data_IF_923370742764
#
_entry.id   IF_923370742764
#
_cell.length_a   1.000
_cell.length_b   1.000
_cell.length_c   1.000
_cell.angle_alpha   90.00
_cell.angle_beta   90.00
_cell.angle_gamma   90.00
#
_symmetry.space_group_name_H-M   'P 1'
#
loop_
_entity.id
_entity.type
_entity.pdbx_description
1 polymer ?
#
# COMPACT_ATOMS: atom_id res chain seq x y z
N UNK A 1 3.82 4.66 29.92
CA UNK A 1 3.30 6.00 28.84
C UNK A 1 3.63 5.37 27.59
N UNK A 2 4.50 4.08 27.44
CA UNK A 2 4.92 4.36 25.96
C UNK A 2 3.60 3.46 25.43
N UNK A 3 2.88 2.63 26.06
CA UNK A 3 1.73 1.46 25.13
C UNK A 3 0.49 3.07 24.74
N UNK A 4 0.31 4.11 25.40
CA UNK A 4 -0.45 5.53 24.84
C UNK A 4 0.29 6.07 23.99
N UNK A 5 1.11 5.97 23.73
CA UNK A 5 1.90 6.50 22.89
C UNK A 5 2.17 5.73 21.56
N UNK A 6 2.38 4.61 21.42
CA UNK A 6 1.99 3.48 20.51
C UNK A 6 0.60 3.49 19.81
N UNK A 7 -0.21 3.36 20.96
CA UNK A 7 -1.64 3.74 20.37
C UNK A 7 -2.13 4.78 19.64
N UNK A 8 -1.50 6.12 20.30
CA UNK A 8 -1.97 7.22 19.57
C UNK A 8 -1.25 7.33 18.54
N UNK A 9 0.00 6.98 18.35
CA UNK A 9 0.70 7.22 16.81
C UNK A 9 0.21 6.33 15.93
N UNK A 10 0.34 5.14 15.94
CA UNK A 10 -0.24 4.38 15.15
C UNK A 10 -2.23 4.15 14.57
N UNK A 11 -3.12 5.15 15.50
CA UNK A 11 -4.44 5.75 15.63
C UNK A 11 -4.18 6.84 14.58
N UNK A 12 -3.03 7.51 14.65
CA UNK A 12 -2.82 8.33 13.77
C UNK A 12 -2.74 8.27 12.53
N UNK A 13 -1.61 7.17 12.51
CA UNK A 13 -1.09 6.43 11.27
C UNK A 13 -2.84 5.90 10.50
N UNK A 14 -3.72 5.16 11.05
CA UNK A 14 -4.54 4.05 10.58
C UNK A 14 -6.13 5.80 10.32
N UNK A 15 -6.40 6.86 10.97
CA UNK A 15 -6.98 7.37 10.57
C UNK A 15 -6.59 8.28 8.95
N UNK A 16 -5.17 8.98 8.84
CA UNK A 16 -4.46 9.40 7.91
C UNK A 16 -4.04 8.31 6.81
N UNK A 17 -4.03 7.08 6.42
CA UNK A 17 -3.47 6.45 5.91
C UNK A 17 -4.39 6.18 4.77
N UNK A 18 -5.07 7.35 3.75
CA UNK A 18 -5.51 6.72 2.88
C UNK A 18 -4.96 6.75 1.68
N UNK A 19 -5.28 6.07 0.88
CA UNK A 19 -4.61 5.89 -0.19
C UNK A 19 -3.88 4.34 -0.47
N UNK A 20 -3.75 3.58 0.54
CA UNK A 20 -2.95 2.45 0.20
C UNK A 20 -2.02 2.23 0.94
N UNK A 21 -1.32 1.37 1.13
CA UNK A 21 -0.33 1.03 2.19
C UNK A 21 1.40 1.56 1.69
N UNK A 22 1.12 2.54 0.57
CA UNK A 22 2.75 2.48 0.29
C UNK A 22 2.37 4.56 0.61
N UNK A 23 0.94 4.75 0.97
CA UNK A 23 1.12 6.41 1.55
C UNK A 23 1.16 6.30 2.74
N UNK A 24 0.74 5.06 3.58
CA UNK A 24 1.15 5.20 5.15
C UNK A 24 2.67 5.32 5.48
N UNK A 25 3.92 4.93 4.67
CA UNK A 25 5.00 4.53 4.92
C UNK A 25 5.69 6.37 5.79
N UNK A 26 5.48 7.50 5.06
CA UNK A 26 5.81 8.65 5.46
C UNK A 26 5.06 9.00 6.72
N UNK A 27 4.01 8.83 7.07
CA UNK A 27 3.32 8.83 8.06
C UNK A 27 3.56 7.79 9.30
N UNK A 28 4.26 6.89 9.19
CA UNK A 28 4.57 6.14 9.87
C UNK A 28 6.40 5.80 10.02
N UNK A 29 6.97 5.90 8.96
CA UNK A 29 8.14 6.94 9.43
C UNK A 29 8.31 8.47 10.23
N UNK A 30 7.35 9.69 10.20
CA UNK A 30 7.31 10.60 10.67
C UNK A 30 7.21 10.39 12.18
N UNK A 31 5.95 9.13 12.59
CA UNK A 31 5.87 8.87 13.88
C UNK A 31 7.01 8.05 14.52
N UNK A 32 7.52 7.22 14.32
CA UNK A 32 8.62 6.46 14.77
C UNK A 32 10.20 6.44 14.82
N UNK A 33 10.46 7.34 13.71
CA UNK A 33 11.93 7.77 13.57
C UNK A 33 11.58 9.48 13.84
N UNK A 34 10.62 10.42 13.69
CA UNK A 34 11.21 11.84 13.44
C UNK A 34 10.72 12.86 14.56
N UNK A 35 9.13 12.04 15.41
CA UNK A 35 8.52 12.43 16.83
C UNK A 35 9.04 11.79 17.56
N UNK A 36 9.21 10.14 17.75
CA UNK A 36 9.48 9.11 18.65
C UNK A 36 10.61 8.18 17.97
N UNK A 37 11.81 9.01 18.56
CA UNK A 37 13.13 8.34 18.39
C UNK A 37 13.06 6.41 18.52
N UNK A 38 12.03 6.03 18.17
CA UNK A 38 12.12 4.59 18.64
C UNK A 38 12.51 3.28 17.85
N UNK A 39 12.64 4.33 16.63
CA UNK A 39 13.83 3.36 15.08
C UNK A 39 14.80 4.76 14.44
N UNK A 40 16.34 3.81 14.45
CA UNK A 40 16.78 4.54 13.88
C UNK A 40 16.29 4.48 11.97
N UNK A 41 16.42 5.47 10.82
CA UNK A 41 16.14 5.37 9.81
C UNK A 41 16.28 3.67 8.81
N UNK A 42 17.73 3.31 9.49
CA UNK A 42 17.63 1.90 9.02
C UNK A 42 17.22 0.80 9.49
N UNK A 43 16.74 0.72 10.72
CA UNK A 43 15.57 -0.23 11.23
C UNK A 43 13.80 -0.21 10.89
N UNK A 44 13.86 0.98 10.54
CA UNK A 44 12.71 1.97 9.78
C UNK A 44 12.48 0.66 8.23
N UNK A 45 13.58 0.71 7.46
CA UNK A 45 13.78 0.39 6.32
C UNK A 45 13.37 -1.25 6.69
N UNK A 46 14.37 -1.87 7.85
CA UNK A 46 14.51 -3.44 7.79
C UNK A 46 12.83 -3.73 7.97
N UNK A 47 12.36 -2.92 8.89
CA UNK A 47 10.71 -3.22 9.34
C UNK A 47 9.47 -2.97 8.34
N UNK A 48 9.72 -1.97 7.13
CA UNK A 48 9.40 -1.85 6.51
C UNK A 48 9.61 -2.81 4.97
N UNK A 49 10.41 -3.37 5.02
CA UNK A 49 10.89 -4.55 3.79
C UNK A 49 10.05 -5.28 4.60
N UNK A 50 10.05 -6.12 5.70
CA UNK A 50 9.83 -7.07 6.73
C UNK A 50 8.04 -6.94 6.16
N UNK A 51 7.48 -5.91 6.23
CA UNK A 51 6.13 -5.22 6.38
C UNK A 51 5.47 -5.32 5.03
N UNK A 52 6.51 -5.47 3.78
CA UNK A 52 6.17 -5.68 2.36
C UNK A 52 5.48 -7.10 1.94
N UNK A 53 6.97 -8.05 2.60
CA UNK A 53 6.81 -9.36 2.62
C UNK A 53 5.67 -10.30 3.32
N UNK A 54 5.27 -9.30 4.14
CA UNK A 54 3.99 -10.33 4.85
C UNK A 54 3.14 -9.76 4.18
N UNK A 55 2.19 -11.13 4.07
CA UNK A 55 0.51 -10.80 3.46
C UNK A 55 -0.11 -10.23 4.56
N UNK A 56 -0.69 -8.80 3.85
CA UNK A 56 -1.33 -7.73 4.63
C UNK A 56 -1.39 -6.37 4.53
N UNK A 57 -1.86 -5.27 4.90
CA UNK A 57 -2.11 -4.03 5.41
C UNK A 57 -0.87 -3.68 5.37
N UNK A 58 0.23 -2.86 4.91
CA UNK A 58 1.18 -2.46 5.21
C UNK A 58 1.61 -2.02 6.61
N UNK A 59 0.41 -0.90 6.65
CA UNK A 59 0.13 0.01 7.88
C UNK A 59 -0.06 -1.12 9.29
N UNK A 60 -0.35 -1.75 8.86
CA UNK A 60 -1.09 -3.23 10.06
C UNK A 60 0.12 -3.43 10.48
N UNK A 61 0.71 -4.36 9.28
CA UNK A 61 2.20 -5.43 9.61
C UNK A 61 3.04 -4.44 10.47
N UNK A 62 3.61 -2.88 10.22
CA UNK A 62 4.16 -1.90 10.29
C UNK A 62 4.41 -1.60 12.00
N UNK A 63 2.58 -1.44 12.34
CA UNK A 63 2.01 -1.19 13.69
C UNK A 63 2.73 -2.04 14.25
N UNK A 64 2.61 -3.37 14.29
CA UNK A 64 2.81 -4.66 14.58
C UNK A 64 4.33 -4.84 14.87
N UNK A 65 5.02 -4.98 13.53
CA UNK A 65 6.44 -5.34 14.01
C UNK A 65 7.75 -3.79 14.26
N UNK A 66 6.87 -2.70 14.93
CA UNK A 66 7.74 -1.54 14.91
C UNK A 66 7.07 -2.01 16.88
N UNK A 67 6.15 -2.29 17.42
CA UNK A 67 5.49 -2.28 18.54
C UNK A 67 6.51 -3.07 19.25
N UNK A 68 6.37 -4.73 18.37
CA UNK A 68 7.03 -5.65 18.76
C UNK A 68 8.62 -5.22 19.43
N UNK A 69 9.14 -4.53 18.60
CA UNK A 69 10.61 -4.14 18.92
C UNK A 69 10.32 -3.05 20.20
N UNK A 70 9.52 -2.05 20.03
CA UNK A 70 9.73 -1.20 21.77
C UNK A 70 9.04 -1.48 22.42
N UNK A 71 8.00 -2.21 22.83
CA UNK A 71 6.88 -2.77 24.09
C UNK A 71 6.75 -4.21 23.76
N UNK A 72 7.21 -4.52 23.15
CA UNK A 72 6.61 -6.32 22.72
C UNK A 72 5.64 -6.41 22.51
N UNK A 73 4.96 -7.54 23.01
CA UNK A 73 3.61 -8.06 22.61
C UNK A 73 2.29 -7.20 22.98
N UNK A 74 2.75 -6.95 24.23
CA UNK A 74 1.64 -6.52 24.74
C UNK A 74 1.86 -4.91 23.80
N UNK A 75 2.65 -4.00 23.17
CA UNK A 75 2.81 -3.29 22.26
C UNK A 75 2.27 -3.12 21.04
N UNK A 76 2.80 -4.29 20.58
CA UNK A 76 1.89 -5.09 19.23
C UNK A 76 0.75 -4.59 19.33
N UNK A 77 -0.33 -5.74 20.52
CA UNK A 77 -1.72 -5.69 20.40
C UNK A 77 -2.51 -4.46 20.28
N UNK A 78 -2.00 -3.17 21.24
CA UNK A 78 -2.42 -1.64 21.79
C UNK A 78 -1.97 -0.89 20.43
N UNK A 79 -0.63 -1.14 19.50
CA UNK A 79 -0.55 -0.58 18.34
C UNK A 79 -1.70 -0.79 17.60
N UNK A 80 -1.93 -2.04 16.81
CA UNK A 80 -2.49 -2.76 15.92
C UNK A 80 -4.00 -2.39 16.17
N UNK A 81 -4.27 -2.38 17.38
CA UNK A 81 -5.94 -1.93 17.96
C UNK A 81 -5.80 -0.47 17.46
N UNK A 82 -4.39 0.07 17.44
CA UNK A 82 -4.63 2.02 17.36
C UNK A 82 -5.11 2.08 15.96
N UNK A 83 -4.15 1.56 15.18
CA UNK A 83 -3.94 1.16 13.37
C UNK A 83 -5.86 1.12 13.01
N UNK A 84 -6.64 0.09 13.43
CA UNK A 84 -7.48 -0.07 13.00
C UNK A 84 -9.00 0.31 13.36
N UNK A 85 -8.50 0.69 14.94
CA UNK A 85 -9.77 1.50 15.31
C UNK A 85 -10.18 2.69 14.37
N UNK A 86 -9.29 3.89 14.15
CA UNK A 86 -10.27 4.80 13.66
C UNK A 86 -11.13 4.47 12.39
N UNK A 87 -10.49 3.21 11.70
CA UNK A 87 -11.07 2.92 10.16
C UNK A 87 -12.24 2.12 10.49
N UNK A 88 -12.51 1.28 11.99
CA UNK A 88 -13.95 0.66 12.27
C UNK A 88 -15.00 1.54 12.31
N UNK A 89 -14.57 2.83 13.20
CA UNK A 89 -15.34 4.02 13.97
C UNK A 89 -16.12 4.00 12.67
N UNK A 90 -15.19 4.62 11.37
CA UNK A 90 -15.76 5.57 10.46
C UNK A 90 -16.73 4.90 9.88
N UNK A 91 -16.23 3.13 9.39
CA UNK A 91 -17.29 2.58 8.72
C UNK A 91 -18.08 1.83 9.13
N UNK A 92 -18.05 1.91 10.80
CA UNK A 92 -19.81 1.85 11.35
C UNK A 92 -20.01 2.93 11.80
N UNK A 93 -19.93 3.97 11.62
CA UNK A 93 -20.65 5.63 11.46
C UNK A 93 -21.13 5.77 9.57
N UNK A 94 -20.38 5.13 9.03
CA UNK A 94 -21.04 5.19 7.67
C UNK A 94 -22.09 3.88 7.48
N UNK A 95 -21.62 3.42 7.93
CA UNK A 95 -22.56 2.06 7.71
C UNK A 95 -24.45 2.49 8.66
N UNK A 96 -23.79 2.61 9.36
CA UNK A 96 -25.16 3.67 10.52
C UNK A 96 -26.05 4.82 9.47
N UNK A 97 -25.15 5.45 9.08
CA UNK A 97 -25.41 6.68 8.52
C UNK A 97 -26.29 6.02 6.63
N UNK A 98 -25.99 5.16 6.49
CA UNK A 98 -26.48 4.45 5.07
C UNK A 98 -27.60 3.79 5.42
N UNK A 99 -27.68 2.97 6.47
CA UNK A 99 -29.00 2.34 6.70
C UNK A 99 -30.33 2.99 7.01
N UNK A 100 -29.46 4.29 7.88
CA UNK A 100 -30.81 5.05 8.22
C UNK A 100 -31.47 5.98 6.67
N UNK A 101 -30.17 6.49 6.15
CA UNK A 101 -30.86 7.45 4.99
C UNK A 101 -30.80 7.02 3.91
N UNK A 102 -30.69 5.43 3.16
CA UNK A 102 -31.02 4.76 2.43
C UNK A 102 -32.33 5.02 1.42
N UNK A 103 -32.73 5.82 1.70
CA UNK A 103 -33.88 5.97 0.96
C UNK A 103 -33.77 7.78 0.61
N UNK A 104 -33.03 8.19 0.69
CA UNK A 104 -32.76 9.72 0.19
C UNK A 104 -31.99 9.82 -0.96
N UNK A 105 -32.44 10.42 -1.75
CA UNK A 105 -31.92 10.93 -3.80
C UNK A 105 -30.26 11.00 -3.44
N UNK A 106 -29.89 11.93 -2.24
CA UNK A 106 -28.54 12.11 -2.43
C UNK A 106 -27.67 11.01 -1.63
N UNK A 107 -27.97 10.31 -0.74
CA UNK A 107 -27.17 8.81 -0.67
C UNK A 107 -26.96 8.03 -1.64
N UNK A 108 -27.89 8.26 -2.43
CA UNK A 108 -28.13 7.40 -4.17
C UNK A 108 -26.17 7.86 -4.50
N UNK A 109 -27.46 9.35 -4.65
CA UNK A 109 -26.19 10.29 -5.43
C UNK A 109 -24.81 9.94 -4.55
N UNK A 110 -24.21 9.89 -3.65
CA UNK A 110 -22.91 9.70 -3.40
C UNK A 110 -22.17 7.76 -3.85
N UNK A 111 -23.22 7.19 -3.17
CA UNK A 111 -23.21 5.56 -3.44
C UNK A 111 -22.82 5.34 -5.37
N UNK A 112 -23.65 6.20 -5.95
CA UNK A 112 -23.40 6.48 -7.54
C UNK A 112 -22.04 6.48 -7.81
N UNK A 113 -21.82 7.63 -7.12
CA UNK A 113 -19.77 8.52 -7.50
C UNK A 113 -18.95 7.80 -7.06
N UNK A 114 -19.07 6.51 -6.03
CA UNK A 114 -17.90 6.00 -5.53
C UNK A 114 -17.34 5.09 -6.61
N UNK A 115 -17.77 4.39 -7.33
CA UNK A 115 -17.61 3.47 -8.24
C UNK A 115 -16.82 3.94 -9.39
N UNK A 116 -16.83 5.03 -10.10
CA UNK A 116 -16.22 5.83 -10.40
C UNK A 116 -14.89 6.06 -9.98
N UNK A 117 -14.92 6.71 -8.51
CA UNK A 117 -13.76 7.48 -7.78
C UNK A 117 -12.58 5.99 -7.36
N UNK A 118 -13.73 5.12 -7.43
CA UNK A 118 -11.97 4.12 -6.58
C UNK A 118 -11.65 3.29 -8.55
N UNK A 119 -12.10 3.04 -9.26
CA UNK A 119 -12.09 3.06 -10.77
C UNK A 119 -10.47 4.17 -10.89
N UNK A 120 -10.84 5.20 -10.83
CA UNK A 120 -9.48 6.19 -11.25
C UNK A 120 -8.75 5.92 -10.33
N UNK A 121 -8.93 6.08 -8.77
CA UNK A 121 -7.95 5.26 -7.53
C UNK A 121 -7.15 4.34 -8.44
N UNK A 122 -7.83 3.44 -8.97
CA UNK A 122 -6.80 1.95 -9.36
C UNK A 122 -6.42 2.24 -10.62
N UNK A 123 -6.61 2.82 -11.95
CA UNK A 123 -6.10 3.56 -12.98
C UNK A 123 -4.69 4.29 -12.46
N UNK A 124 -4.89 5.18 -10.99
CA UNK A 124 -4.19 6.00 -10.74
C UNK A 124 -2.81 5.13 -10.54
N UNK A 125 -3.13 4.51 -9.61
CA UNK A 125 -2.03 3.54 -8.97
C UNK A 125 -1.43 2.65 -10.25
N UNK A 126 -2.20 1.69 -10.89
CA UNK A 126 -1.65 1.57 -12.12
C UNK A 126 -0.56 1.90 -13.10
N UNK A 127 -1.14 3.40 -13.09
CA UNK A 127 -0.05 4.23 -14.09
C UNK A 127 1.49 4.29 -13.47
N UNK A 128 1.20 4.87 -12.18
CA UNK A 128 2.10 4.90 -10.92
C UNK A 128 3.33 3.43 -11.22
N UNK A 129 2.41 2.06 -11.17
CA UNK A 129 3.25 1.20 -10.90
C UNK A 129 4.17 0.68 -12.74
N UNK A 130 3.21 1.02 -13.04
CA UNK A 130 3.81 0.87 -14.66
C UNK A 130 4.74 2.15 -14.82
N UNK A 131 4.66 3.11 -14.59
CA UNK A 131 5.97 4.20 -14.91
C UNK A 131 7.03 4.10 -13.59
N UNK A 132 6.80 3.37 -12.82
CA UNK A 132 8.00 3.07 -11.78
C UNK A 132 9.06 1.74 -12.27
N UNK A 133 8.36 0.66 -13.25
CA UNK A 133 8.85 -0.23 -13.92
C UNK A 133 9.37 0.33 -14.99
N UNK A 134 9.15 1.07 -16.30
CA UNK A 134 9.36 1.53 -17.27
C UNK A 134 10.63 2.66 -16.97
N UNK A 135 10.38 3.28 -15.69
CA UNK A 135 11.27 4.40 -15.65
C UNK A 135 11.77 4.38 -14.48
N UNK A 136 12.15 3.61 -13.81
CA UNK A 136 12.42 3.64 -12.61
C UNK A 136 12.18 4.83 -11.32
N UNK A 137 10.46 5.72 -11.83
CA UNK A 137 9.92 7.35 -11.40
C UNK A 137 8.81 6.57 -11.29
N UNK A 138 8.04 7.06 -10.28
CA UNK A 138 6.54 7.27 -9.64
C UNK A 138 5.54 8.09 -10.67
N UNK A 139 6.27 9.13 -11.33
CA UNK A 139 5.64 9.96 -12.12
C UNK A 139 6.39 10.39 -13.78
N UNK A 140 5.46 10.84 -15.05
CA UNK A 140 5.94 10.79 -15.89
C UNK A 140 7.36 11.61 -16.37
N UNK A 141 8.28 10.54 -16.71
CA UNK A 141 9.43 11.68 -16.74
C UNK A 141 9.56 12.91 -17.99
N UNK A 142 9.84 13.91 -17.70
CA UNK A 142 10.17 14.51 -19.21
C UNK A 142 10.89 14.16 -20.16
N UNK A 143 11.64 13.03 -20.21
CA UNK A 143 12.82 12.57 -20.81
C UNK A 143 11.95 10.85 -21.25
N UNK A 144 11.40 10.71 -22.42
CA UNK A 144 11.59 9.27 -22.67
C UNK A 144 12.79 8.72 -23.31
N UNK A 145 14.08 9.43 -23.21
CA UNK A 145 14.99 8.50 -23.71
C UNK A 145 15.48 7.68 -22.51
N UNK A 146 15.24 7.61 -21.84
CA UNK A 146 15.31 6.52 -20.58
C UNK A 146 14.75 5.25 -20.41
N UNK A 147 14.01 4.95 -21.20
CA UNK A 147 12.99 3.36 -21.28
C UNK A 147 13.49 2.39 -21.42
N UNK A 148 13.24 1.40 -19.81
CA UNK A 148 13.71 -0.03 -20.08
C UNK A 148 13.30 -0.88 -21.11
N UNK A 149 13.44 -1.13 -22.19
CA UNK A 149 13.00 -1.96 -23.49
C UNK A 149 12.42 -3.09 -22.99
N UNK A 150 13.52 -3.82 -22.08
CA UNK A 150 13.52 -5.31 -21.11
C UNK A 150 12.18 -5.27 -20.74
N UNK A 151 12.08 -4.08 -19.38
CA UNK A 151 10.48 -4.05 -18.91
C UNK A 151 9.57 -3.81 -19.53
N UNK A 152 9.82 -3.16 -21.01
CA UNK A 152 8.56 -3.18 -21.93
C UNK A 152 8.08 -4.39 -22.54
N UNK A 153 8.94 -4.81 -22.98
CA UNK A 153 8.77 -6.34 -22.93
C UNK A 153 8.36 -7.57 -22.68
N UNK A 154 8.39 -7.04 -21.19
CA UNK A 154 7.79 -8.56 -20.49
C UNK A 154 6.71 -7.63 -19.49
N UNK A 155 6.61 -6.57 -19.99
CA UNK A 155 5.05 -5.79 -19.66
C UNK A 155 4.39 -6.06 -20.56
N UNK A 156 4.59 -5.90 -22.01
CA UNK A 156 3.49 -6.06 -23.03
C UNK A 156 3.61 -7.79 -23.27
N UNK A 157 4.81 -8.61 -23.13
CA UNK A 157 4.11 -10.28 -23.21
C UNK A 157 3.27 -10.59 -22.37
N UNK A 158 3.77 -10.20 -21.06
CA UNK A 158 2.65 -10.73 -19.78
C UNK A 158 1.31 -9.93 -20.06
N UNK A 159 0.55 -8.85 -20.30
CA UNK A 159 -0.32 -8.01 -20.98
C UNK A 159 -1.27 -9.10 -21.81
N UNK A 160 -0.66 -9.58 -22.64
CA UNK A 160 -1.09 -10.18 -23.83
C UNK A 160 -1.04 -11.74 -23.26
N UNK A 161 -0.38 -12.66 -22.52
CA UNK A 161 -1.00 -13.71 -22.06
C UNK A 161 -1.63 -13.53 -21.25
N UNK A 162 -1.95 -12.80 -20.60
CA UNK A 162 -3.35 -12.65 -19.33
C UNK A 162 -4.79 -12.31 -19.94
N UNK A 163 -4.38 -11.41 -21.10
CA UNK A 163 -5.53 -11.17 -21.76
C UNK A 163 -6.19 -12.07 -22.92
N UNK A 164 -5.02 -13.35 -23.63
CA UNK A 164 -5.72 -14.31 -24.38
C UNK A 164 -5.79 -15.32 -23.77
N UNK A 165 -5.01 -15.81 -22.74
CA UNK A 165 -5.16 -17.32 -22.41
C UNK A 165 -5.95 -17.23 -21.15
N UNK A 166 -5.89 -15.82 -20.35
CA UNK A 166 -6.69 -15.65 -18.73
C UNK A 166 -5.80 -17.08 -17.69
N UNK A 167 -4.55 -17.25 -18.09
CA UNK A 167 -4.18 -17.90 -16.64
C UNK A 167 -3.67 -17.14 -15.31
N UNK A 168 -3.50 -17.94 -14.28
CA UNK A 168 -3.64 -16.94 -12.91
C UNK A 168 -2.47 -15.99 -12.83
N UNK A 169 -2.79 -15.25 -12.45
CA UNK A 169 -1.72 -13.69 -12.47
C UNK A 169 -0.40 -14.33 -11.42
N UNK A 170 -0.64 -15.02 -10.65
CA UNK A 170 0.31 -15.76 -9.67
C UNK A 170 1.43 -16.29 -11.04
N UNK A 171 1.17 -17.12 -12.13
CA UNK A 171 1.82 -17.81 -12.78
C UNK A 171 2.50 -17.16 -13.76
N UNK A 172 1.90 -16.35 -14.46
CA UNK A 172 2.60 -14.78 -15.00
C UNK A 172 3.40 -13.94 -14.76
N UNK A 173 3.22 -13.88 -13.40
CA UNK A 173 4.24 -13.12 -12.40
C UNK A 173 5.72 -13.81 -12.26
N UNK A 174 5.54 -15.74 -12.01
CA UNK A 174 6.53 -16.11 -11.84
C UNK A 174 7.28 -16.48 -12.79
N UNK A 175 6.46 -16.43 -13.99
CA UNK A 175 7.20 -16.57 -15.37
C UNK A 175 8.20 -15.14 -15.74
N UNK A 176 7.56 -13.93 -15.41
CA UNK A 176 7.75 -12.90 -15.90
C UNK A 176 9.15 -12.40 -15.01
N UNK A 177 9.06 -12.68 -13.69
CA UNK A 177 10.72 -12.61 -12.41
C UNK A 177 11.40 -13.58 -14.01
N UNK A 178 11.26 -15.01 -13.61
CA UNK A 178 12.33 -15.57 -14.55
C UNK A 178 13.02 -15.24 -15.72
N UNK A 179 11.81 -14.86 -16.40
CA UNK A 179 12.51 -13.90 -18.04
C UNK A 179 12.91 -12.84 -17.70
N UNK A 180 13.03 -12.10 -16.30
CA UNK A 180 13.38 -10.67 -16.08
C UNK A 180 14.86 -11.05 -15.35
N UNK A 181 15.11 -12.01 -14.52
CA UNK A 181 16.63 -12.69 -14.29
C UNK A 181 17.32 -12.98 -15.60
N UNK A 182 17.04 -13.56 -16.54
CA UNK A 182 17.33 -14.07 -17.77
C UNK A 182 18.09 -13.04 -18.52
N UNK A 183 16.99 -12.37 -18.57
CA UNK A 183 17.10 -11.25 -20.04
C UNK A 183 18.18 -9.88 -18.97
N UNK A 184 17.72 -9.73 -18.06
CA UNK A 184 19.16 -8.65 -17.22
C UNK A 184 20.14 -9.14 -16.79
N UNK A 185 20.30 -10.47 -16.58
CA UNK A 185 21.85 -11.00 -16.75
C UNK A 185 22.66 -11.37 -18.03
N UNK A 186 21.74 -11.38 -19.43
CA UNK A 186 22.65 -11.27 -20.67
C UNK A 186 22.98 -10.14 -21.03
N UNK A 187 22.03 -8.93 -20.61
CA UNK A 187 22.30 -7.42 -20.55
C UNK A 187 23.07 -6.40 -19.66
N UNK A 188 23.56 -7.50 -18.61
CA UNK A 188 24.42 -6.85 -18.10
C UNK A 188 26.00 -7.31 -18.19
#
# INVERSE_FOLDING_TARGET
>A
MIYLELFWSFFQVGLFSIGGGYAAMPLIQNQVVDIHPWLTMTGFADIITTAEITPGPIAVNAATFVSIQVAGLPGALIATIGCIFPSCVIVMALAYMYYRFRGLSVMQGILAGLPPAVIAMIASAGISLVCMALYGQRTFPADLGNMDLIAVAIFLVGFVILRKWKPSPIKVMAGAAVAGVALYSIAA
#
